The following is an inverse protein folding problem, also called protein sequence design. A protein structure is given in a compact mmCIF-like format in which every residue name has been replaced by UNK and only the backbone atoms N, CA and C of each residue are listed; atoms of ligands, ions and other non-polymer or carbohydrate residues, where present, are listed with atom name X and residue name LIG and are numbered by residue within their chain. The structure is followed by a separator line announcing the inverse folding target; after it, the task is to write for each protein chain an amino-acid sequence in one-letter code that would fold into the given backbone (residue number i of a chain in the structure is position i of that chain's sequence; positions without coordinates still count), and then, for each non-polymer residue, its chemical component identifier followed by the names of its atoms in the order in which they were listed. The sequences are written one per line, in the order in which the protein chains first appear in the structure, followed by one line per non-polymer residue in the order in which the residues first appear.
data_IF_477445815443
#
_entry.id   IF_477445815443
#
_cell.length_a   1.000
_cell.length_b   1.000
_cell.length_c   1.000
_cell.angle_alpha   90.00
_cell.angle_beta   90.00
_cell.angle_gamma   90.00
#
_symmetry.space_group_name_H-M   'P 1'
#
loop_
_entity.id
_entity.type
_entity.pdbx_description
1 polymer ?
#
# COMPACT_ATOMS: atom_id res chain seq x y z
N UNK A 1 9.54 -39.34 0.92
CA UNK A 1 9.45 -39.00 2.18
C UNK A 1 10.42 -37.66 2.44
N UNK A 2 8.75 -36.49 2.99
CA UNK A 2 9.13 -35.24 2.99
C UNK A 2 9.42 -34.76 4.37
N UNK A 3 10.52 -34.01 4.71
CA UNK A 3 11.00 -33.55 5.58
C UNK A 3 9.90 -32.38 6.37
N UNK A 4 10.23 -32.53 7.65
CA UNK A 4 8.68 -31.54 8.46
C UNK A 4 8.99 -30.41 9.10
N UNK A 5 9.79 -29.68 8.89
CA UNK A 5 10.16 -28.56 8.98
C UNK A 5 10.47 -27.55 8.02
N UNK A 6 9.53 -26.35 7.39
CA UNK A 6 9.36 -25.42 7.23
C UNK A 6 9.87 -24.09 8.24
N UNK A 7 10.30 -24.09 8.62
CA UNK A 7 10.48 -22.83 9.45
C UNK A 7 9.49 -21.55 9.37
N UNK A 8 8.68 -21.73 10.00
CA UNK A 8 7.24 -20.28 10.61
C UNK A 8 8.32 -19.04 10.55
N UNK A 9 8.40 -18.27 9.94
CA UNK A 9 8.96 -17.07 10.18
C UNK A 9 7.74 -16.40 10.29
N UNK A 10 7.45 -15.56 11.16
CA UNK A 10 5.50 -14.52 11.29
C UNK A 10 6.35 -13.73 10.39
N UNK A 11 6.57 -14.00 8.42
CA UNK A 11 6.46 -13.04 7.72
C UNK A 11 5.33 -12.35 7.62
N UNK A 12 5.13 -10.95 8.23
CA UNK A 12 4.17 -9.99 7.87
C UNK A 12 3.99 -9.89 6.43
N UNK A 13 3.40 -10.39 5.87
CA UNK A 13 2.86 -10.07 4.56
C UNK A 13 1.96 -9.37 4.38
N UNK A 14 2.25 -8.05 3.67
CA UNK A 14 0.93 -7.99 3.14
C UNK A 14 -0.57 -8.47 2.65
N UNK A 15 -1.55 -7.81 3.35
CA UNK A 15 -2.84 -8.49 2.79
C UNK A 15 -3.32 -8.66 1.23
N UNK A 16 -3.37 -10.04 0.67
CA UNK A 16 -3.62 -9.51 -0.31
C UNK A 16 -4.79 -9.04 -1.19
N UNK A 17 -4.62 -8.74 -1.89
CA UNK A 17 -5.64 -7.32 -2.89
C UNK A 17 -5.65 -5.79 -2.36
N UNK A 18 -6.92 -5.54 -2.50
CA UNK A 18 -6.55 -3.72 -2.21
C UNK A 18 -6.73 -3.54 -0.89
N UNK A 19 -6.00 -2.39 -0.18
CA UNK A 19 -6.01 -3.00 1.00
C UNK A 19 -5.80 -0.69 1.38
N UNK A 20 -6.07 -0.15 2.47
CA UNK A 20 -5.40 0.89 3.03
C UNK A 20 -4.60 0.89 3.68
N UNK A 21 -3.32 1.89 3.67
CA UNK A 21 -2.54 1.69 5.12
C UNK A 21 -3.03 3.26 5.88
N UNK A 22 -2.86 2.33 7.13
CA UNK A 22 -3.31 3.67 8.36
C UNK A 22 -2.18 3.79 8.98
N UNK A 23 -2.17 5.41 9.28
CA UNK A 23 -1.29 5.74 10.35
C UNK A 23 -1.73 5.20 11.64
N UNK A 24 -1.15 4.57 12.54
CA UNK A 24 -2.00 4.74 13.98
C UNK A 24 -1.56 5.86 14.67
N UNK A 25 -0.99 6.72 14.48
CA UNK A 25 -0.72 8.52 15.04
C UNK A 25 -1.74 8.80 14.95
N UNK A 26 -1.89 9.65 13.68
CA UNK A 26 -3.62 10.58 13.16
C UNK A 26 -4.37 9.43 12.95
N UNK A 27 -4.43 8.45 12.51
CA UNK A 27 -5.57 7.98 11.81
C UNK A 27 -5.95 8.08 10.47
N UNK A 28 -4.75 8.86 9.70
CA UNK A 28 -4.64 9.09 8.50
C UNK A 28 -4.40 7.92 7.46
N UNK A 29 -4.90 8.24 5.78
CA UNK A 29 -4.40 6.83 4.95
C UNK A 29 -3.10 7.67 4.19
N UNK A 30 -1.98 6.34 4.09
CA UNK A 30 -1.11 6.83 2.94
C UNK A 30 -2.10 6.71 2.17
N UNK A 31 -1.58 8.34 0.67
CA UNK A 31 -2.48 8.73 -0.06
C UNK A 31 -1.28 9.21 -1.33
N UNK A 32 -1.90 9.35 -2.60
CA UNK A 32 -0.69 10.18 -3.18
C UNK A 32 -1.63 11.76 -2.91
N UNK A 33 -0.67 12.11 -3.38
CA UNK A 33 -1.34 14.19 -3.30
C UNK A 33 -1.91 14.49 -4.37
N UNK A 34 -3.02 15.45 -4.13
CA UNK A 34 -4.26 15.84 -5.18
C UNK A 34 -4.30 14.33 -5.98
N UNK A 35 -4.42 13.18 -5.58
CA UNK A 35 -4.53 12.25 -6.36
C UNK A 35 -4.48 11.85 -7.98
N UNK A 36 -2.68 12.44 -7.62
CA UNK A 36 -1.86 12.76 -9.04
C UNK A 36 -1.61 11.41 -9.44
N UNK A 37 -1.32 11.03 -10.57
CA UNK A 37 -1.31 9.72 -12.08
C UNK A 37 0.33 10.21 -12.48
N UNK A 38 0.87 11.23 -11.84
CA UNK A 38 1.81 11.83 -12.45
C UNK A 38 3.28 11.20 -11.90
N UNK A 39 5.09 10.73 -12.46
CA UNK A 39 5.59 9.90 -12.05
C UNK A 39 5.88 11.20 -11.01
N UNK A 40 6.84 10.80 -10.40
CA UNK A 40 7.37 11.80 -9.12
C UNK A 40 6.36 12.29 -8.17
N UNK A 41 5.22 11.77 -8.15
CA UNK A 41 3.84 12.65 -7.45
C UNK A 41 4.10 12.13 -5.83
N UNK A 42 3.75 13.17 -5.09
CA UNK A 42 4.55 12.88 -3.32
C UNK A 42 3.60 12.34 -2.98
N UNK A 43 4.10 11.45 -2.08
CA UNK A 43 2.90 10.50 -0.98
C UNK A 43 2.99 11.27 0.17
N UNK A 44 1.85 11.33 0.91
CA UNK A 44 1.08 12.28 1.88
C UNK A 44 -0.03 11.62 2.88
N UNK A 45 0.61 11.55 4.02
CA UNK A 45 -0.52 11.01 5.32
C UNK A 45 -2.10 12.22 4.87
N UNK A 46 -3.06 11.62 4.66
CA UNK A 46 -4.26 12.51 4.16
C UNK A 46 -5.42 11.67 4.93
N UNK A 47 -6.56 12.34 5.50
CA UNK A 47 -7.73 11.67 5.99
C UNK A 47 -8.13 10.74 5.05
N UNK A 48 -9.02 9.60 5.34
CA UNK A 48 -9.12 8.89 4.87
C UNK A 48 -10.78 9.45 4.21
N UNK A 49 -10.78 8.68 2.83
CA UNK A 49 -11.58 9.93 1.42
C UNK A 49 -12.46 8.75 1.05
N UNK A 50 -13.88 9.04 0.83
CA UNK A 50 -14.55 8.26 -0.30
C UNK A 50 -14.44 8.35 -1.60
N UNK A 51 -14.07 9.81 -1.78
CA UNK A 51 -14.37 10.46 -3.35
C UNK A 51 -12.99 10.04 -3.72
N UNK A 52 -11.91 10.05 -2.95
CA UNK A 52 -10.31 9.97 -3.28
C UNK A 52 -9.52 8.47 -2.93
N UNK A 53 -10.48 7.49 -2.61
CA UNK A 53 -10.37 6.16 -2.18
C UNK A 53 -9.80 5.61 -3.08
N UNK A 54 -9.41 5.68 -4.39
CA UNK A 54 -8.43 5.78 -5.43
C UNK A 54 -6.53 5.45 -5.09
N UNK A 55 -6.28 6.36 -4.74
CA UNK A 55 -5.43 7.01 -4.38
C UNK A 55 -4.68 6.86 -3.00
N UNK A 56 -5.60 6.15 -2.50
CA UNK A 56 -5.58 5.89 -1.43
C UNK A 56 -5.43 3.99 -0.84
N UNK A 57 -5.69 3.72 -2.24
CA UNK A 57 -5.60 2.20 -1.67
C UNK A 57 -3.94 1.79 -2.82
N UNK A 58 -3.75 0.64 -2.03
CA UNK A 58 -2.48 0.22 -2.34
C UNK A 58 -2.75 -1.55 -2.92
N UNK A 59 -1.63 -2.13 -3.43
CA UNK A 59 -1.65 -3.79 -3.25
C UNK A 59 -0.25 -3.41 -3.34
N UNK A 60 0.42 -4.81 -2.53
CA UNK A 60 1.79 -5.50 -2.42
C UNK A 60 1.88 -6.48 -3.77
N UNK A 61 2.68 -6.27 -4.43
CA UNK A 61 2.92 -7.05 -5.90
C UNK A 61 4.29 -7.30 -6.43
N UNK A 62 4.72 -8.61 -6.12
CA UNK A 62 6.19 -8.95 -5.73
C UNK A 62 6.51 -7.94 -4.53
N UNK A 63 7.79 -7.14 -4.93
CA UNK A 63 8.64 -6.80 -3.81
C UNK A 63 8.17 -4.95 -3.85
N UNK A 64 6.89 -4.41 -4.65
CA UNK A 64 6.24 -3.08 -4.82
C UNK A 64 5.23 -3.29 -4.28
N UNK A 65 4.67 -1.66 -3.97
CA UNK A 65 3.58 -1.37 -3.38
C UNK A 65 3.22 -0.49 -4.41
N UNK A 66 2.01 -0.67 -4.78
CA UNK A 66 1.43 -0.22 -6.05
C UNK A 66 -0.02 0.38 -5.81
N UNK A 67 -0.19 1.56 -6.50
CA UNK A 67 -1.15 2.60 -5.88
C UNK A 67 -1.97 1.97 -7.19
N UNK A 68 -3.40 1.89 -6.52
CA UNK A 68 -4.92 1.88 -7.57
C UNK A 68 -4.90 2.71 -8.15
N UNK A 69 -4.51 4.00 -7.90
CA UNK A 69 -5.48 5.14 -9.07
C UNK A 69 -4.56 5.25 -10.26
N UNK A 70 -2.98 5.40 -10.16
CA UNK A 70 -1.67 5.86 -11.09
C UNK A 70 -1.31 4.49 -11.89
N UNK A 71 -1.65 3.47 -10.82
CA UNK A 71 -0.68 2.49 -11.33
C UNK A 71 0.87 2.22 -11.19
N UNK A 72 1.22 3.23 -10.39
CA UNK A 72 2.82 3.90 -10.05
C UNK A 72 3.03 2.89 -8.90
N UNK A 73 4.55 2.21 -8.69
CA UNK A 73 4.93 1.91 -7.50
C UNK A 73 5.71 3.29 -6.49
N UNK A 74 5.17 2.45 -5.12
CA UNK A 74 6.17 3.62 -3.94
C UNK A 74 7.15 3.89 -4.22
N UNK A 75 8.47 4.48 -4.68
CA UNK A 75 9.51 4.56 -4.41
C UNK A 75 10.39 5.97 -3.89
N UNK A 76 11.62 5.55 -3.59
CA UNK A 76 12.54 6.39 -2.59
C UNK A 76 13.14 8.19 -3.17
#
# INVERSE_FOLDING_TARGET
MNSPFSTVGYHARFPQGWFFIQSVVEGYVLSVKDSSTEVDAQIVLHPWSSTEYRSQLWMHDGDCLVNFNSKLVLDV
#
